data_IF_237311378874
#
_entry.id   IF_237311378874
#
_cell.length_a   1.000
_cell.length_b   1.000
_cell.length_c   1.000
_cell.angle_alpha   90.00
_cell.angle_beta   90.00
_cell.angle_gamma   90.00
#
_symmetry.space_group_name_H-M   'P 1'
#
loop_
_entity.id
_entity.type
_entity.pdbx_description
1 polymer ?
#
# COMPACT_ATOMS: atom_id res chain seq x y z
N UNK A 1 -7.56 -41.76 21.39
CA UNK A 1 -7.66 -40.70 20.72
C UNK A 1 -6.71 -40.41 19.82
N UNK A 2 -6.61 -40.86 18.57
CA UNK A 2 -5.66 -40.54 17.26
C UNK A 2 -5.51 -39.38 17.19
N UNK A 3 -4.29 -38.49 17.45
CA UNK A 3 -3.80 -37.32 16.98
C UNK A 3 -4.01 -37.26 15.20
N UNK A 4 -4.64 -36.38 15.03
CA UNK A 4 -4.98 -36.10 13.31
C UNK A 4 -3.89 -35.07 13.31
N UNK A 5 -2.73 -35.56 12.51
CA UNK A 5 -1.34 -35.01 11.51
C UNK A 5 -1.95 -34.04 10.84
N UNK A 6 -2.00 -32.74 11.21
CA UNK A 6 -2.33 -31.52 10.36
C UNK A 6 -1.55 -31.51 9.28
N UNK A 7 -2.15 -31.74 7.65
CA UNK A 7 -1.59 -31.61 6.65
C UNK A 7 -0.25 -30.49 6.12
N UNK A 8 0.95 -31.10 5.77
CA UNK A 8 2.11 -30.36 5.50
C UNK A 8 1.41 -29.11 4.22
N UNK A 9 1.13 -27.98 5.04
CA UNK A 9 0.90 -26.89 4.16
C UNK A 9 2.25 -26.57 3.31
N UNK A 10 2.47 -27.26 2.14
CA UNK A 10 3.36 -26.74 1.34
C UNK A 10 3.38 -25.74 0.14
N UNK A 11 3.85 -24.15 0.88
CA UNK A 11 3.55 -23.10 0.02
C UNK A 11 4.81 -23.15 -1.25
N UNK A 12 4.29 -22.78 -2.81
CA UNK A 12 5.04 -23.03 -3.53
C UNK A 12 5.03 -21.06 -3.50
N UNK A 13 6.95 -20.87 -3.72
CA UNK A 13 6.88 -19.57 -3.47
C UNK A 13 6.64 -18.99 -5.46
N UNK A 14 5.96 -17.98 -4.96
CA UNK A 14 5.53 -16.71 -6.43
C UNK A 14 6.90 -16.41 -6.79
N UNK A 15 6.93 -16.57 -8.41
CA UNK A 15 8.01 -15.85 -9.25
C UNK A 15 8.36 -14.41 -9.25
N UNK A 16 9.57 -14.16 -8.69
CA UNK A 16 10.10 -12.60 -8.08
C UNK A 16 9.81 -12.05 -9.76
N UNK A 17 9.79 -10.57 -9.93
CA UNK A 17 9.41 -9.80 -10.65
C UNK A 17 10.83 -9.33 -11.04
N UNK A 18 11.17 -8.90 -12.25
CA UNK A 18 12.71 -8.18 -12.57
C UNK A 18 12.80 -7.45 -11.74
N UNK A 19 12.00 -6.31 -11.36
CA UNK A 19 11.91 -5.32 -10.55
C UNK A 19 12.26 -5.57 -8.69
N UNK A 20 12.10 -6.93 -8.83
CA UNK A 20 11.57 -7.45 -7.38
C UNK A 20 13.32 -7.16 -6.48
N UNK A 21 13.56 -6.29 -5.22
CA UNK A 21 14.92 -6.28 -5.02
C UNK A 21 15.15 -8.31 -4.19
N UNK A 22 14.35 -9.05 -3.99
CA UNK A 22 14.40 -10.56 -3.78
C UNK A 22 14.68 -10.99 -2.44
N UNK A 23 14.93 -10.05 -1.64
CA UNK A 23 15.22 -9.90 -0.15
C UNK A 23 13.91 -10.19 1.19
N UNK A 24 14.37 -10.17 2.16
CA UNK A 24 13.52 -10.63 3.08
C UNK A 24 12.03 -9.70 3.39
N UNK A 25 12.19 -8.51 2.37
CA UNK A 25 11.00 -7.64 2.79
C UNK A 25 10.02 -8.21 1.81
N UNK A 26 10.34 -9.52 0.94
CA UNK A 26 9.06 -10.03 -0.03
C UNK A 26 8.60 -10.88 0.90
N UNK A 27 6.85 -10.64 1.69
CA UNK A 27 6.20 -11.51 2.27
C UNK A 27 5.45 -12.73 1.58
N UNK A 28 4.07 -13.01 2.41
CA UNK A 28 3.72 -14.04 0.77
C UNK A 28 2.85 -13.71 0.18
N UNK A 29 3.29 -14.27 -1.02
CA UNK A 29 3.04 -13.61 -2.90
C UNK A 29 2.89 -12.08 -2.36
N UNK A 30 4.06 -11.39 -1.44
CA UNK A 30 4.55 -9.93 -2.22
C UNK A 30 5.43 -9.84 -2.72
N UNK A 31 6.08 -8.80 -3.44
CA UNK A 31 7.36 -8.71 -4.33
C UNK A 31 7.36 -7.12 -4.01
N UNK A 32 8.43 -6.62 -3.17
CA UNK A 32 8.93 -5.30 -2.94
C UNK A 32 10.01 -5.25 -3.47
N UNK A 33 10.34 -3.41 -4.71
CA UNK A 33 11.48 -3.10 -5.15
C UNK A 33 12.30 -2.35 -3.75
N UNK A 34 13.38 -2.20 -4.48
CA UNK A 34 14.48 -0.96 -3.40
C UNK A 34 13.64 0.06 -3.54
N UNK A 35 13.51 -0.10 -2.18
CA UNK A 35 13.13 1.82 -1.51
C UNK A 35 13.54 2.89 -2.16
N UNK A 36 12.97 3.62 -2.89
CA UNK A 36 13.27 4.89 -3.59
C UNK A 36 12.94 6.14 -2.36
N UNK A 37 14.15 6.87 -2.18
CA UNK A 37 13.80 7.73 -0.88
C UNK A 37 13.71 9.17 -1.59
N UNK A 38 13.35 10.01 -1.15
CA UNK A 38 13.40 11.38 -1.98
C UNK A 38 13.43 12.30 -0.42
N UNK A 39 13.81 13.44 0.03
CA UNK A 39 13.95 14.24 0.52
C UNK A 39 14.28 15.67 0.59
N UNK A 40 12.75 16.91 0.97
CA UNK A 40 13.03 18.14 0.53
C UNK A 40 12.86 18.88 1.86
N UNK A 41 13.85 19.67 2.00
CA UNK A 41 14.32 20.50 3.57
C UNK A 41 14.04 19.25 4.42
N UNK A 42 13.43 19.53 5.51
CA UNK A 42 12.73 18.47 6.70
C UNK A 42 12.16 17.51 6.30
N UNK A 43 11.33 17.51 5.57
CA UNK A 43 10.21 15.98 4.98
C UNK A 43 11.12 15.58 4.10
N UNK A 44 10.68 13.76 3.91
CA UNK A 44 10.92 12.29 3.40
C UNK A 44 10.16 11.63 3.16
N UNK A 45 10.29 11.35 2.11
CA UNK A 45 9.46 10.16 1.61
C UNK A 45 10.31 9.12 1.04
N UNK A 46 9.37 8.03 0.89
CA UNK A 46 9.87 6.68 0.36
C UNK A 46 8.77 6.33 -0.26
N UNK A 47 9.07 5.62 -1.21
CA UNK A 47 8.67 4.79 -2.48
C UNK A 47 8.88 3.88 -2.92
N UNK A 48 8.26 2.46 -2.52
CA UNK A 48 7.99 1.23 -3.36
C UNK A 48 7.14 1.07 -4.12
N UNK A 49 7.61 0.37 -4.99
CA UNK A 49 6.86 -0.60 -6.07
C UNK A 49 6.57 -2.14 -4.82
N UNK A 50 5.36 -2.12 -4.98
CA UNK A 50 4.97 -3.74 -4.17
C UNK A 50 4.09 -4.40 -5.08
N UNK A 51 3.98 -5.33 -5.08
CA UNK A 51 3.59 -6.18 -6.12
C UNK A 51 2.02 -7.44 -4.82
N UNK A 52 1.06 -7.62 -4.84
CA UNK A 52 0.12 -8.17 -4.01
C UNK A 52 -0.87 -8.81 -4.44
N UNK A 53 -0.25 -10.24 -4.90
CA UNK A 53 -1.07 -11.20 -5.62
C UNK A 53 -0.36 -10.95 -7.09
N UNK A 54 -1.76 -10.07 -8.00
CA UNK A 54 -1.68 -9.45 -9.58
C UNK A 54 -1.75 -8.26 -9.72
N UNK A 55 -1.78 -7.39 -8.52
CA UNK A 55 -1.82 -6.20 -8.33
C UNK A 55 -0.88 -5.14 -7.85
N UNK A 56 -0.51 -4.31 -9.07
CA UNK A 56 0.89 -3.34 -8.22
C UNK A 56 0.69 -2.56 -7.75
N UNK A 57 1.35 -2.02 -6.45
CA UNK A 57 1.09 -0.64 -6.16
C UNK A 57 2.61 0.02 -5.93
N UNK A 58 1.96 1.32 -5.57
CA UNK A 58 3.47 2.66 -5.32
C UNK A 58 2.72 2.48 -3.83
N UNK A 59 3.67 2.49 -2.61
CA UNK A 59 3.33 2.04 -1.85
C UNK A 59 4.39 3.62 -1.58
N UNK A 60 4.24 4.71 -0.62
CA UNK A 60 4.24 6.24 -0.54
C UNK A 60 4.42 6.06 1.01
N UNK A 61 5.84 6.31 1.61
CA UNK A 61 5.51 6.55 3.37
C UNK A 61 6.40 7.90 3.66
N UNK A 62 5.57 8.72 3.95
CA UNK A 62 5.61 9.96 4.00
C UNK A 62 6.08 10.91 5.46
N UNK A 63 7.27 11.28 5.72
CA UNK A 63 7.04 12.02 7.34
C UNK A 63 7.69 13.41 7.32
N UNK A 64 7.06 14.23 7.93
CA UNK A 64 7.37 15.67 7.97
C UNK A 64 7.17 16.22 9.02
N UNK A 65 7.89 16.73 9.91
CA UNK A 65 7.75 17.41 11.03
C UNK A 65 7.20 18.00 11.44
N UNK A 66 5.98 18.38 11.96
CA UNK A 66 4.86 19.46 12.30
C UNK A 66 5.32 20.22 13.67
N UNK A 67 4.78 21.60 13.30
CA UNK A 67 4.99 22.56 14.48
C UNK A 67 4.62 21.71 16.08
N UNK A 68 5.68 22.66 16.54
CA UNK A 68 4.97 22.44 18.20
C UNK A 68 3.96 23.10 18.73
N UNK A 69 3.41 24.50 17.58
CA UNK A 69 1.91 24.51 17.97
C UNK A 69 0.47 23.96 17.93
N UNK A 70 -0.01 23.58 18.45
CA UNK A 70 -1.14 22.50 17.99
C UNK A 70 -1.90 23.39 17.07
N UNK A 71 -2.27 24.32 17.22
CA UNK A 71 -3.62 24.98 15.89
C UNK A 71 -2.80 24.60 14.29
N UNK A 72 -1.31 25.16 14.67
CA UNK A 72 0.08 25.19 13.82
C UNK A 72 -0.27 23.74 13.18
N UNK A 73 -0.22 22.56 13.85
CA UNK A 73 0.03 21.04 13.54
C UNK A 73 -0.95 20.84 12.95
N UNK A 74 -1.98 21.18 13.43
CA UNK A 74 -3.74 20.98 13.00
C UNK A 74 -3.58 21.43 11.16
N UNK A 75 -3.30 22.66 10.93
CA UNK A 75 -3.66 23.37 9.59
C UNK A 75 -2.23 22.43 8.98
N UNK A 76 -1.41 21.82 9.31
CA UNK A 76 -0.48 21.11 8.47
C UNK A 76 -0.90 19.87 8.16
N UNK A 77 -1.59 19.49 8.99
CA UNK A 77 -2.08 18.06 8.98
C UNK A 77 -3.42 17.98 7.56
N UNK A 78 -4.01 18.94 8.26
CA UNK A 78 -5.58 19.19 6.98
C UNK A 78 -5.21 19.91 5.84
N UNK A 79 -4.32 20.47 5.61
CA UNK A 79 -3.22 20.90 4.42
C UNK A 79 -2.49 19.64 3.41
N UNK A 80 -1.66 18.80 4.08
CA UNK A 80 -1.13 17.76 4.05
C UNK A 80 -2.50 16.78 3.29
N UNK A 81 -3.27 16.57 4.16
CA UNK A 81 -4.03 15.74 3.64
C UNK A 81 -4.49 15.96 2.35
N UNK A 82 -5.41 17.42 2.34
CA UNK A 82 -5.84 17.47 0.73
C UNK A 82 -4.69 17.41 -0.21
N UNK A 83 -3.15 18.24 0.05
CA UNK A 83 -2.31 17.78 -1.55
C UNK A 83 -2.35 16.45 -1.53
N UNK A 84 -2.30 15.40 -0.58
CA UNK A 84 -2.11 14.12 -0.73
C UNK A 84 -3.29 13.77 -1.79
N UNK A 85 -4.91 14.38 -1.93
CA UNK A 85 -6.06 14.15 -2.33
C UNK A 85 -5.51 14.49 -3.97
N UNK A 86 -4.71 15.93 -4.18
CA UNK A 86 -4.64 16.13 -5.35
C UNK A 86 -3.44 15.22 -5.32
N UNK A 87 -2.69 14.76 -5.30
CA UNK A 87 -1.35 13.64 -5.26
C UNK A 87 -2.05 12.65 -6.03
N UNK A 88 -2.92 11.83 -5.15
CA UNK A 88 -3.70 10.79 -5.87
C UNK A 88 -4.05 11.14 -7.07
N UNK A 89 -5.17 12.31 -7.49
CA UNK A 89 -5.64 12.47 -8.45
C UNK A 89 -4.83 12.73 -9.93
N UNK A 90 -3.70 13.04 -9.93
CA UNK A 90 -2.75 13.78 -10.37
C UNK A 90 -1.59 12.19 -10.86
N UNK A 91 -1.76 11.11 -9.86
CA UNK A 91 -0.58 9.87 -10.00
C UNK A 91 -1.49 8.83 -10.79
N UNK A 92 -2.89 8.74 -9.78
CA UNK A 92 -3.79 7.48 -10.57
C UNK A 92 -4.32 8.08 -12.08
N UNK A 93 -3.06 7.73 -12.75
CA UNK A 93 -3.36 7.61 -14.31
C UNK A 93 -4.98 7.63 -14.90
N UNK A 94 -5.37 8.39 -15.10
CA UNK A 94 -7.14 8.04 -15.50
C UNK A 94 -6.98 7.01 -16.37
N UNK A 95 -7.65 6.03 -15.88
CA UNK A 95 -7.83 4.79 -15.93
C UNK A 95 -8.59 4.73 -17.39
N UNK A 96 -7.34 3.81 -18.33
CA UNK A 96 -8.60 3.35 -19.75
C UNK A 96 -8.96 2.21 -18.15
N UNK A 97 -9.92 2.17 -17.90
CA UNK A 97 -11.00 1.62 -16.85
C UNK A 97 -10.58 0.05 -16.54
N UNK A 98 -9.62 0.40 -15.35
CA UNK A 98 -9.50 -0.60 -14.10
C UNK A 98 -10.72 -1.44 -13.93
N UNK A 99 -11.61 -2.67 -14.37
CA UNK A 99 -12.74 -2.96 -14.19
C UNK A 99 -12.34 -2.81 -12.97
N UNK A 100 -13.81 -1.93 -12.82
CA UNK A 100 -14.10 -1.82 -11.26
C UNK A 100 -14.72 -3.20 -10.35
N UNK A 101 -13.75 -3.39 -9.13
CA UNK A 101 -13.49 -5.02 -8.02
C UNK A 101 -15.38 -4.66 -8.05
N UNK A 102 -15.98 -5.89 -8.44
CA UNK A 102 -17.20 -5.62 -8.21
C UNK A 102 -17.97 -5.81 -6.89
N UNK A 103 -19.01 -4.79 -6.33
CA UNK A 103 -18.78 -5.00 -5.38
C UNK A 103 -18.97 -6.07 -4.47
N UNK A 104 -18.80 -5.82 -3.50
CA UNK A 104 -19.05 -7.26 -2.38
C UNK A 104 -19.88 -6.18 -1.76
N UNK A 105 -21.33 -6.96 -1.75
CA UNK A 105 -22.78 -6.95 -1.66
C UNK A 105 -22.02 -6.94 0.28
N UNK A 106 -22.33 -5.10 0.58
CA UNK A 106 -22.28 -4.59 1.99
C UNK A 106 -23.44 -6.51 2.85
N UNK A 107 -22.89 -6.85 3.52
CA UNK A 107 -23.43 -7.51 4.50
C UNK A 107 -25.10 -7.40 5.15
N UNK A 108 -25.36 -5.59 4.98
CA UNK A 108 -26.44 -5.35 5.80
C UNK A 108 -27.16 -4.72 4.61
N UNK A 109 -28.14 -6.18 4.28
CA UNK A 109 -29.67 -5.71 3.90
C UNK A 109 -30.21 -6.61 4.29
N UNK A 110 -31.10 -6.66 5.42
CA UNK A 110 -32.02 -7.80 5.85
C UNK A 110 -33.41 -8.05 5.04
N UNK A 111 -33.82 -8.98 4.85
CA UNK A 111 -35.15 -9.65 4.41
C UNK A 111 -35.77 -8.87 5.40
N UNK A 112 -36.36 -8.44 4.43
CA UNK A 112 -38.41 -8.15 4.44
C UNK A 112 -38.67 -8.61 3.45
#
# INVERSE_FOLDING_TARGET
>A
MAARTMGRFTRTQTPHTDWCARDHRCGLNEHRSAAKVTARGTGRAVVTRVRAGDVEYAEVHIRIPLSRREDTARTQLATLLRLLGDLLDAVIARPHVLPARAGRRAIDRGAV
#
